data_IF_906933167627
#
_entry.id   IF_906933167627
#
_cell.length_a   1.000
_cell.length_b   1.000
_cell.length_c   1.000
_cell.angle_alpha   90.00
_cell.angle_beta   90.00
_cell.angle_gamma   90.00
#
_symmetry.space_group_name_H-M   'P 1'
#
loop_
_entity.id
_entity.type
_entity.pdbx_description
1 polymer ?
#
# COMPACT_ATOMS: atom_id res chain seq x y z
N UNK A 1 -55.35 4.06 -32.63
CA UNK A 1 -54.19 2.99 -32.49
C UNK A 1 -52.45 3.03 -33.52
N UNK A 2 -53.06 3.69 -34.00
CA UNK A 2 -51.39 3.85 -34.85
C UNK A 2 -50.66 4.57 -34.08
N UNK A 3 -51.24 5.76 -34.16
CA UNK A 3 -50.56 7.25 -33.27
C UNK A 3 -49.68 6.98 -31.94
N UNK A 4 -50.85 6.14 -31.05
CA UNK A 4 -51.14 6.27 -29.47
C UNK A 4 -49.18 4.91 -29.68
N UNK A 5 -49.31 3.51 -30.69
CA UNK A 5 -47.94 3.36 -31.27
C UNK A 5 -47.03 3.69 -31.36
N UNK A 6 -46.90 5.17 -31.97
CA UNK A 6 -45.88 5.59 -32.87
C UNK A 6 -45.23 6.22 -30.98
N UNK A 7 -46.31 7.56 -30.91
CA UNK A 7 -45.70 8.14 -29.20
C UNK A 7 -45.08 7.59 -28.28
N UNK A 8 -45.71 6.07 -28.29
CA UNK A 8 -44.96 4.92 -27.09
C UNK A 8 -43.50 4.74 -27.39
N UNK A 9 -43.23 4.33 -28.81
CA UNK A 9 -42.01 3.77 -29.03
C UNK A 9 -40.95 5.23 -29.12
N UNK A 10 -41.62 6.26 -29.55
CA UNK A 10 -40.66 7.59 -29.75
C UNK A 10 -40.50 8.12 -28.15
N UNK A 11 -41.01 7.97 -27.09
CA UNK A 11 -40.76 7.88 -25.65
C UNK A 11 -40.34 6.85 -24.94
N UNK A 12 -40.47 5.64 -25.38
CA UNK A 12 -39.39 4.41 -25.27
C UNK A 12 -38.05 4.62 -25.60
N UNK A 13 -37.89 4.92 -26.70
CA UNK A 13 -36.59 5.19 -27.83
C UNK A 13 -35.97 6.48 -26.88
N UNK A 14 -36.71 7.54 -26.50
CA UNK A 14 -36.11 8.86 -25.70
C UNK A 14 -35.47 8.32 -24.69
N UNK A 15 -36.11 7.58 -23.70
CA UNK A 15 -35.94 7.19 -22.33
C UNK A 15 -34.79 6.16 -22.35
N UNK A 16 -34.28 4.87 -23.47
CA UNK A 16 -33.54 4.85 -24.02
C UNK A 16 -32.47 5.28 -23.81
N UNK A 17 -32.35 6.58 -24.63
CA UNK A 17 -30.97 7.70 -25.24
C UNK A 17 -30.75 8.46 -23.17
N UNK A 18 -31.54 8.37 -22.79
CA UNK A 18 -31.33 9.38 -21.14
C UNK A 18 -30.00 8.45 -20.67
N UNK A 19 -28.51 8.65 -20.62
CA UNK A 19 -27.53 7.83 -20.39
C UNK A 19 -27.82 8.62 -18.66
N UNK A 20 -28.10 8.00 -17.76
CA UNK A 20 -28.04 8.36 -16.20
C UNK A 20 -26.40 9.48 -16.17
N UNK A 21 -26.78 10.53 -15.93
CA UNK A 21 -25.58 11.38 -15.65
C UNK A 21 -25.68 11.16 -14.26
N UNK A 22 -24.84 10.41 -13.86
CA UNK A 22 -24.19 10.04 -12.21
C UNK A 22 -23.72 11.33 -11.82
N UNK A 23 -23.33 11.92 -10.77
CA UNK A 23 -22.85 12.72 -10.22
C UNK A 23 -21.72 12.21 -9.98
N UNK A 24 -20.56 13.12 -9.86
CA UNK A 24 -19.45 12.94 -9.84
C UNK A 24 -19.37 12.74 -8.13
N UNK A 25 -18.57 11.41 -7.70
CA UNK A 25 -17.81 11.59 -6.37
C UNK A 25 -16.80 11.96 -5.58
N UNK A 26 -16.86 13.03 -4.98
CA UNK A 26 -15.92 13.29 -4.27
C UNK A 26 -15.82 12.95 -2.82
N UNK A 27 -14.47 12.19 -2.07
CA UNK A 27 -14.04 11.81 -1.03
C UNK A 27 -13.07 12.83 -0.22
N UNK A 28 -12.75 13.35 1.08
CA UNK A 28 -11.97 14.33 1.45
C UNK A 28 -11.49 13.80 2.29
N UNK A 29 -10.13 13.23 3.10
CA UNK A 29 -10.03 13.04 3.91
C UNK A 29 -8.81 14.26 4.65
N UNK A 30 -8.85 13.91 6.08
CA UNK A 30 -8.42 15.21 6.97
C UNK A 30 -7.47 13.89 7.20
N UNK A 31 -5.90 14.50 6.78
CA UNK A 31 -4.93 13.37 7.35
C UNK A 31 -4.61 14.01 8.67
N UNK A 32 -3.69 13.27 9.48
CA UNK A 32 -2.74 14.30 10.71
C UNK A 32 -3.44 14.37 12.04
N UNK A 33 -4.62 14.07 12.00
CA UNK A 33 -5.71 14.07 13.59
C UNK A 33 -4.62 13.39 14.43
N UNK A 34 -4.89 14.34 15.64
CA UNK A 34 -4.37 13.95 17.25
C UNK A 34 -3.38 15.21 17.61
N UNK A 35 -2.71 15.63 16.76
CA UNK A 35 -1.96 16.99 17.41
C UNK A 35 -2.48 18.39 17.45
N UNK A 36 -3.45 18.63 16.85
CA UNK A 36 -4.04 20.32 16.48
C UNK A 36 -5.90 20.44 16.71
N UNK A 37 -5.85 19.82 17.89
CA UNK A 37 -7.57 19.71 18.58
C UNK A 37 -8.62 21.35 17.83
N UNK A 38 -7.74 22.29 18.12
CA UNK A 38 -8.36 23.54 17.39
C UNK A 38 -9.08 23.36 16.03
N UNK A 39 -8.05 23.27 15.18
CA UNK A 39 -8.44 22.93 13.83
C UNK A 39 -8.98 21.69 13.29
N UNK A 40 -8.60 20.62 13.88
CA UNK A 40 -9.29 19.28 14.10
C UNK A 40 -10.93 19.36 14.26
N UNK A 41 -11.05 20.08 15.75
CA UNK A 41 -12.35 20.35 15.93
C UNK A 41 -13.48 21.24 14.85
N UNK A 42 -12.38 22.17 13.97
CA UNK A 42 -13.77 23.22 12.85
C UNK A 42 -13.87 21.93 11.47
N UNK A 43 -12.95 20.91 11.40
CA UNK A 43 -12.80 19.90 10.13
C UNK A 43 -14.11 19.28 11.06
N UNK A 44 -14.22 18.59 12.67
CA UNK A 44 -15.39 18.03 12.58
C UNK A 44 -16.65 18.61 13.05
N UNK A 45 -16.80 19.79 12.72
CA UNK A 45 -18.02 20.63 12.39
C UNK A 45 -18.16 20.65 11.19
N UNK A 46 -17.87 20.73 10.08
CA UNK A 46 -17.53 19.96 8.56
C UNK A 46 -18.72 19.40 8.22
N UNK A 47 -19.61 18.84 6.98
CA UNK A 47 -20.30 17.94 6.76
C UNK A 47 -19.49 16.26 7.28
N UNK A 48 -20.40 15.48 7.88
CA UNK A 48 -19.84 14.44 8.06
C UNK A 48 -19.42 13.18 7.26
N UNK A 49 -19.68 13.45 5.70
CA UNK A 49 -19.25 13.01 4.68
C UNK A 49 -17.18 13.50 4.46
N UNK A 50 -16.91 14.21 5.06
CA UNK A 50 -15.29 14.80 5.69
C UNK A 50 -14.77 13.27 6.16
N UNK A 51 -13.71 12.75 5.63
CA UNK A 51 -13.15 11.78 6.90
C UNK A 51 -11.96 12.42 7.38
N UNK A 52 -11.44 11.44 8.69
CA UNK A 52 -9.85 11.86 8.96
C UNK A 52 -9.06 10.40 9.46
N UNK A 53 -8.24 11.18 8.93
CA UNK A 53 -6.93 10.11 9.51
C UNK A 53 -6.33 10.22 10.41
N UNK A 54 -6.05 9.53 11.35
CA UNK A 54 -5.73 9.61 12.96
C UNK A 54 -4.28 9.23 12.86
N UNK A 55 -3.60 9.77 13.64
CA UNK A 55 -1.87 9.07 14.16
C UNK A 55 -2.31 8.85 15.03
N UNK A 56 -1.78 7.51 15.41
CA UNK A 56 -1.85 6.42 16.87
C UNK A 56 -0.99 6.92 18.13
N UNK A 57 0.01 7.22 17.76
CA UNK A 57 0.81 8.51 18.73
C UNK A 57 0.45 9.35 19.31
N UNK A 58 -0.17 10.12 18.90
CA UNK A 58 -0.47 11.38 19.01
C UNK A 58 -1.65 11.67 20.17
N UNK A 59 -1.09 12.90 20.97
CA UNK A 59 -1.51 13.16 22.54
C UNK A 59 -3.32 12.54 22.46
N UNK A 60 -3.55 13.56 21.72
CA UNK A 60 -5.37 13.71 21.89
C UNK A 60 -5.77 12.32 20.75
N UNK A 61 -5.33 11.24 20.07
CA UNK A 61 -5.89 9.96 19.14
C UNK A 61 -6.68 9.58 19.49
N UNK A 62 -7.44 8.97 20.50
CA UNK A 62 -8.29 8.56 21.06
C UNK A 62 -9.46 9.24 21.30
N UNK A 63 -9.17 10.42 21.94
CA UNK A 63 -10.13 11.53 22.00
C UNK A 63 -10.76 11.93 20.78
N UNK A 64 -10.31 12.64 19.69
CA UNK A 64 -10.45 12.75 18.06
C UNK A 64 -11.07 11.97 17.47
N UNK A 65 -10.34 10.34 17.57
CA UNK A 65 -11.00 9.55 16.89
C UNK A 65 -12.33 8.92 17.70
N UNK A 66 -12.78 9.14 18.55
CA UNK A 66 -13.87 8.93 19.40
C UNK A 66 -14.78 10.12 18.99
N UNK A 67 -14.40 11.11 19.06
CA UNK A 67 -15.42 12.96 18.66
C UNK A 67 -15.82 12.63 17.17
N UNK A 68 -14.44 12.22 16.39
CA UNK A 68 -15.18 12.42 14.68
C UNK A 68 -16.04 10.87 14.75
N UNK A 69 -15.73 9.72 14.88
CA UNK A 69 -17.16 9.16 14.90
C UNK A 69 -18.24 9.34 15.57
N UNK A 70 -17.97 10.10 16.82
CA UNK A 70 -19.65 10.81 17.45
C UNK A 70 -20.71 11.68 16.74
N UNK A 71 -18.94 12.21 15.77
CA UNK A 71 -20.21 13.51 15.06
C UNK A 71 -20.21 12.47 13.59
N UNK A 72 -20.24 11.35 13.51
CA UNK A 72 -20.70 10.58 12.02
C UNK A 72 -19.54 10.42 10.73
N UNK A 73 -18.47 11.53 11.37
CA UNK A 73 -17.23 10.87 10.63
C UNK A 73 -16.43 9.39 10.20
N UNK A 74 -16.03 9.16 9.04
CA UNK A 74 -15.22 8.24 8.95
C UNK A 74 -14.14 8.04 9.53
N UNK A 75 -13.29 7.39 10.22
CA UNK A 75 -12.34 7.78 11.08
C UNK A 75 -11.05 6.36 10.14
N UNK A 76 -9.97 6.85 9.63
CA UNK A 76 -9.05 5.81 9.25
C UNK A 76 -8.31 6.14 9.95
N UNK A 77 -7.00 5.12 10.56
CA UNK A 77 -5.77 5.08 10.98
C UNK A 77 -5.00 5.85 10.35
N UNK A 78 -4.05 6.80 10.68
CA UNK A 78 -2.96 7.12 9.94
C UNK A 78 -1.28 6.72 10.80
N UNK A 79 -1.22 5.59 9.93
CA UNK A 79 -0.19 4.64 10.06
C UNK A 79 1.32 5.46 9.69
N UNK A 80 1.72 6.20 10.38
CA UNK A 80 3.85 6.88 10.25
C UNK A 80 4.32 5.19 9.31
N UNK A 81 4.74 5.55 8.13
CA UNK A 81 5.57 4.81 7.21
C UNK A 81 7.00 5.46 6.85
N UNK A 82 7.55 4.33 6.57
CA UNK A 82 9.02 5.27 6.32
C UNK A 82 9.29 6.04 4.69
N UNK A 83 9.79 6.96 4.58
CA UNK A 83 9.93 7.95 3.65
C UNK A 83 11.14 7.77 3.35
N UNK A 84 11.56 8.18 1.55
CA UNK A 84 13.05 7.98 1.11
C UNK A 84 14.09 8.59 1.53
N UNK A 85 13.19 10.17 2.03
CA UNK A 85 13.29 11.08 2.78
C UNK A 85 14.73 10.64 4.24
N UNK A 86 15.26 11.50 4.65
CA UNK A 86 16.10 11.52 5.99
C UNK A 86 15.52 12.80 6.89
N UNK A 87 13.51 12.26 7.11
CA UNK A 87 13.15 13.41 8.24
C UNK A 87 13.00 12.81 9.51
N UNK A 88 12.69 13.32 10.68
CA UNK A 88 12.12 12.94 11.76
C UNK A 88 11.01 12.11 11.56
N UNK A 89 11.01 10.36 12.14
CA UNK A 89 9.80 9.76 11.97
C UNK A 89 9.07 9.96 13.53
N UNK A 90 7.99 9.48 13.21
CA UNK A 90 6.95 9.16 14.20
C UNK A 90 7.13 8.27 14.79
N UNK A 91 6.58 7.95 16.05
CA UNK A 91 6.79 6.83 16.73
C UNK A 91 6.21 5.43 15.94
N UNK A 92 6.97 4.30 15.86
CA UNK A 92 5.96 3.37 15.35
C UNK A 92 5.99 3.37 14.02
N UNK A 93 7.06 3.85 13.23
CA UNK A 93 7.15 4.07 11.91
C UNK A 93 6.91 2.65 11.18
N UNK A 94 6.31 2.25 10.82
CA UNK A 94 6.55 1.06 9.52
C UNK A 94 8.31 0.83 8.83
N UNK A 95 8.63 0.07 8.73
CA UNK A 95 9.84 0.34 7.48
C UNK A 95 10.02 -1.08 6.73
N UNK A 96 10.19 -0.76 5.59
CA UNK A 96 10.26 -2.19 4.76
C UNK A 96 11.45 -3.52 5.67
N UNK A 97 11.83 -3.10 6.11
CA UNK A 97 12.89 -4.44 6.51
C UNK A 97 12.90 -5.08 8.17
N UNK A 98 11.28 -4.77 8.29
CA UNK A 98 10.52 -5.07 9.89
C UNK A 98 10.71 -6.43 9.31
N UNK A 99 10.29 -6.88 10.66
CA UNK A 99 9.53 -8.59 10.63
C UNK A 99 8.32 -8.95 10.36
N UNK A 100 7.65 -9.43 9.97
CA UNK A 100 6.18 -9.61 10.16
C UNK A 100 5.99 -9.50 11.53
N UNK A 101 6.32 -10.32 12.15
CA UNK A 101 5.91 -9.88 13.63
C UNK A 101 5.90 -8.39 14.44
N UNK A 102 6.76 -7.61 13.91
CA UNK A 102 7.23 -6.66 14.26
C UNK A 102 5.89 -5.39 13.61
N UNK A 103 5.92 -5.81 12.32
CA UNK A 103 4.27 -4.75 11.61
C UNK A 103 3.08 -5.06 12.22
N UNK A 104 3.04 -6.27 12.23
CA UNK A 104 1.78 -6.98 13.41
C UNK A 104 1.57 -6.35 14.91
N UNK A 105 2.94 -6.41 15.35
CA UNK A 105 2.67 -5.98 16.80
C UNK A 105 2.16 -4.30 16.69
N UNK A 106 3.41 -3.21 15.59
CA UNK A 106 2.38 -2.09 15.65
C UNK A 106 1.05 -1.99 15.12
N UNK A 107 0.89 -2.44 14.17
CA UNK A 107 -0.53 -2.44 13.13
C UNK A 107 -1.35 -2.61 14.49
N UNK A 108 -1.73 -4.27 15.00
CA UNK A 108 -2.34 -4.37 16.32
C UNK A 108 -2.63 -3.02 17.50
N UNK A 109 -1.63 -2.77 17.54
CA UNK A 109 -1.54 -1.25 18.89
C UNK A 109 -2.14 -0.22 18.07
N UNK A 110 -1.66 0.23 16.77
CA UNK A 110 -2.48 1.42 15.75
C UNK A 110 -3.92 0.91 15.97
N UNK A 111 -4.75 -0.10 15.66
CA UNK A 111 -5.72 -0.59 15.43
C UNK A 111 -6.58 0.09 16.90
N UNK A 112 -5.49 -0.93 18.36
CA UNK A 112 -6.37 -0.06 19.63
C UNK A 112 -6.33 1.06 20.14
N UNK A 113 -5.62 1.97 19.77
CA UNK A 113 -4.97 3.45 20.05
C UNK A 113 -6.06 4.03 19.29
N UNK A 114 -6.54 3.80 17.98
CA UNK A 114 -7.83 4.30 17.10
C UNK A 114 -8.99 4.00 16.94
N UNK A 115 -10.03 4.16 18.00
CA UNK A 115 -11.44 2.86 17.68
C UNK A 115 -12.08 3.86 16.49
N UNK A 116 -12.80 3.01 16.33
CA UNK A 116 -13.88 3.51 15.30
C UNK A 116 -13.16 3.30 13.72
N UNK A 117 -12.02 2.59 13.59
CA UNK A 117 -11.23 2.74 12.31
C UNK A 117 -11.80 1.77 11.48
N UNK A 118 -12.11 2.77 10.31
CA UNK A 118 -12.78 1.27 9.14
C UNK A 118 -11.79 1.45 8.18
N UNK A 119 -10.32 1.98 7.92
CA UNK A 119 -9.67 1.56 7.26
C UNK A 119 -8.19 2.03 7.61
N UNK A 120 -7.02 1.79 7.38
CA UNK A 120 -5.73 2.75 7.85
C UNK A 120 -5.36 3.25 6.48
N UNK A 121 -4.84 3.92 6.63
CA UNK A 121 -4.24 5.13 5.52
C UNK A 121 -2.69 5.44 6.12
N UNK A 122 -1.67 5.57 5.18
CA UNK A 122 -0.05 6.21 5.36
C UNK A 122 0.18 7.45 5.68
N UNK A 123 0.96 7.29 6.18
CA UNK A 123 1.55 8.92 6.95
C UNK A 123 2.69 8.69 5.85
N UNK A 124 3.26 9.51 5.07
CA UNK A 124 4.68 9.26 4.61
C UNK A 124 4.35 7.99 4.02
N UNK A 125 5.43 7.65 3.78
CA UNK A 125 5.65 5.97 3.65
C UNK A 125 6.58 6.02 1.82
N UNK A 126 7.19 6.65 1.62
CA UNK A 126 7.29 6.31 0.32
C UNK A 126 8.74 5.49 0.08
N UNK A 127 9.14 5.05 0.97
CA UNK A 127 10.25 3.38 0.57
C UNK A 127 9.44 2.59 1.38
N UNK A 128 8.36 2.61 2.19
CA UNK A 128 7.82 1.68 3.04
C UNK A 128 6.53 1.29 1.87
N UNK A 129 5.70 2.11 1.00
CA UNK A 129 5.23 1.76 0.01
C UNK A 129 5.38 1.10 -1.20
N UNK A 130 6.95 2.12 -1.81
CA UNK A 130 7.64 1.21 -2.77
C UNK A 130 8.25 0.25 -2.82
N UNK A 131 8.25 -0.10 -1.37
CA UNK A 131 8.16 -2.20 -1.47
C UNK A 131 7.37 -3.07 -1.23
N UNK A 132 7.82 -3.87 -2.50
CA UNK A 132 6.92 -4.95 -2.73
C UNK A 132 6.48 -5.76 -1.20
N UNK A 133 8.03 -6.45 -0.88
CA UNK A 133 8.17 -7.20 0.71
C UNK A 133 7.30 -6.65 1.84
N UNK A 134 7.71 -4.97 1.43
CA UNK A 134 7.31 -4.80 3.08
C UNK A 134 5.81 -4.43 2.59
N UNK A 135 5.03 -4.17 1.93
CA UNK A 135 3.43 -3.83 1.65
C UNK A 135 2.93 -5.46 1.72
N UNK A 136 3.24 -6.19 1.47
CA UNK A 136 3.26 -7.89 1.70
C UNK A 136 2.83 -8.30 2.92
N UNK A 137 3.70 -8.02 3.93
CA UNK A 137 3.46 -8.15 5.10
C UNK A 137 2.51 -7.45 5.93
N UNK A 138 2.36 -5.73 5.49
CA UNK A 138 1.42 -5.36 5.88
C UNK A 138 0.34 -5.35 5.79
N UNK A 139 -0.43 -6.18 4.31
CA UNK A 139 -1.84 -6.30 3.59
C UNK A 139 -1.92 -7.48 4.62
N UNK A 140 -0.82 -9.17 4.30
CA UNK A 140 -1.01 -9.95 5.94
C UNK A 140 -1.69 -9.70 6.95
N UNK A 141 -1.04 -8.72 7.84
CA UNK A 141 -1.26 -8.02 8.82
C UNK A 141 -2.66 -7.52 8.83
N UNK A 142 -3.12 -6.73 8.09
CA UNK A 142 -3.93 -5.91 7.76
C UNK A 142 -5.48 -7.23 7.75
N UNK A 143 -5.18 -8.35 6.84
CA UNK A 143 -6.29 -9.05 6.81
C UNK A 143 -6.76 -9.60 7.86
N UNK A 144 -6.48 -9.33 9.00
CA UNK A 144 -7.15 -9.66 10.52
C UNK A 144 -8.14 -8.62 10.85
N UNK A 145 -8.21 -7.67 9.99
CA UNK A 145 -8.84 -6.63 10.79
C UNK A 145 -9.65 -6.22 9.98
N UNK A 146 -11.02 -5.92 9.65
CA UNK A 146 -12.17 -5.42 8.37
C UNK A 146 -11.67 -4.33 8.32
N UNK A 147 -10.46 -3.47 7.97
CA UNK A 147 -9.93 -2.71 7.14
C UNK A 147 -9.32 -2.28 5.73
N UNK A 148 -9.96 -1.33 5.06
CA UNK A 148 -9.05 -1.04 3.56
C UNK A 148 -8.11 -0.20 3.87
N UNK A 149 -7.01 -0.09 2.90
CA UNK A 149 -6.16 0.20 2.76
C UNK A 149 -6.31 1.67 1.75
N UNK A 150 -6.16 3.34 2.41
CA UNK A 150 -6.20 3.85 1.69
C UNK A 150 -5.15 4.55 1.20
N UNK A 151 -3.94 4.17 -0.06
CA UNK A 151 -2.78 4.62 -0.53
C UNK A 151 -2.57 6.45 -0.41
N UNK A 152 -1.99 6.81 0.00
CA UNK A 152 -1.57 8.31 0.22
C UNK A 152 -1.15 9.03 -1.26
N UNK A 153 -0.25 7.79 -1.69
CA UNK A 153 0.42 8.01 -3.27
C UNK A 153 1.39 9.18 -3.10
N UNK A 154 2.33 8.46 -1.95
CA UNK A 154 3.43 9.87 -1.59
C UNK A 154 4.60 9.61 -2.64
N UNK A 155 4.26 7.99 -3.35
CA UNK A 155 5.48 7.88 -4.29
C UNK A 155 4.39 6.98 -5.76
N UNK A 156 5.09 7.10 -6.67
CA UNK A 156 4.18 7.31 -7.90
C UNK A 156 4.03 5.51 -8.13
N UNK A 157 5.04 4.56 -8.01
CA UNK A 157 5.27 3.30 -8.00
C UNK A 157 4.97 2.52 -6.85
N UNK A 158 3.74 3.01 -5.96
CA UNK A 158 2.99 2.36 -4.90
C UNK A 158 3.43 0.55 -5.28
N UNK A 159 3.53 -0.32 -4.34
CA UNK A 159 3.07 -1.35 -4.45
C UNK A 159 1.67 -1.70 -3.54
N UNK A 160 1.15 -0.86 -3.00
CA UNK A 160 0.11 -1.37 -2.37
C UNK A 160 -0.81 -2.24 -3.12
N UNK A 161 -1.43 -1.74 -3.86
CA UNK A 161 -2.26 -2.48 -5.01
C UNK A 161 -2.19 -3.65 -5.01
N UNK A 162 -0.26 -3.96 -5.55
CA UNK A 162 0.34 -5.41 -5.85
C UNK A 162 -0.08 -6.21 -4.91
N UNK A 163 0.38 -5.86 -3.34
CA UNK A 163 0.47 -6.58 -2.27
C UNK A 163 -0.89 -6.92 -1.68
N UNK A 164 -2.21 -5.97 -1.82
CA UNK A 164 -3.27 -7.04 -1.58
C UNK A 164 -3.79 -7.34 -2.05
N UNK A 165 -2.93 -7.91 -3.48
CA UNK A 165 -3.59 -8.96 -4.39
C UNK A 165 -3.21 -10.52 -3.75
N UNK A 166 -4.47 -11.13 -3.46
CA UNK A 166 -4.49 -12.69 -2.67
C UNK A 166 -4.83 -12.37 -0.98
N UNK A 167 -5.03 -11.40 -0.73
CA UNK A 167 -6.18 -10.99 0.77
C UNK A 167 -7.42 -10.48 0.38
N UNK A 168 -7.69 -10.18 1.11
CA UNK A 168 -9.37 -9.76 1.55
C UNK A 168 -9.09 -8.01 1.83
N UNK A 169 -8.23 -7.44 1.53
CA UNK A 169 -7.76 -5.68 1.96
C UNK A 169 -8.02 -5.18 0.64
N UNK A 170 -8.67 -3.93 0.44
CA UNK A 170 -9.33 -3.40 -0.62
C UNK A 170 -8.57 -1.88 -0.46
N UNK A 171 -7.53 -1.90 -2.13
CA UNK A 171 -6.97 -0.33 -1.59
C UNK A 171 -7.80 0.57 -2.68
N UNK A 172 -7.91 1.61 -2.35
CA UNK A 172 -8.28 2.98 -2.67
C UNK A 172 -7.15 3.89 -2.75
N UNK A 173 -7.27 4.77 -3.79
CA UNK A 173 -6.16 5.70 -4.06
C UNK A 173 -6.51 7.15 -4.27
N UNK A 174 -5.52 7.99 -3.41
CA UNK A 174 -5.47 9.70 -3.94
C UNK A 174 -5.38 9.68 -4.91
N UNK A 175 -6.17 11.03 -5.48
CA UNK A 175 -5.91 11.52 -6.46
C UNK A 175 -5.33 13.13 -6.76
N UNK A 176 -5.36 13.63 -5.17
CA UNK A 176 -5.19 15.13 -5.47
C UNK A 176 -4.57 15.29 -3.96
N UNK A 177 -3.90 15.95 -4.01
CA UNK A 177 -3.39 16.53 -2.41
C UNK A 177 -3.69 17.88 -2.08
N UNK A 178 -4.18 18.21 -1.16
CA UNK A 178 -5.26 19.51 -1.26
C UNK A 178 -4.19 20.77 -1.45
N UNK A 179 -2.98 20.59 -0.13
CA UNK A 179 -2.20 21.39 0.75
C UNK A 179 -0.88 21.17 0.85
N UNK A 180 -0.28 20.73 -0.40
CA UNK A 180 1.22 20.38 -1.08
C UNK A 180 2.18 21.99 -0.52
N UNK A 181 0.87 22.90 -0.40
CA UNK A 181 1.45 24.12 -0.07
C UNK A 181 0.47 24.59 1.22
N UNK A 182 0.89 25.23 1.82
CA UNK A 182 -0.18 26.05 2.80
C UNK A 182 -0.67 27.34 2.34
N UNK A 183 -0.67 27.61 0.91
CA UNK A 183 -1.08 28.81 0.57
C UNK A 183 -2.07 28.98 0.01
N UNK A 184 -3.39 29.13 0.93
CA UNK A 184 -4.68 29.42 0.46
C UNK A 184 -5.68 29.33 -1.62
N UNK A 185 -4.48 30.00 -2.33
CA UNK A 185 -5.04 30.13 -3.38
C UNK A 185 -4.54 28.87 -4.49
N UNK A 186 -3.46 28.49 -4.04
CA UNK A 186 -2.85 26.78 -4.29
C UNK A 186 -3.71 26.08 -3.60
N UNK A 187 -4.74 25.68 -2.76
CA UNK A 187 -5.50 25.01 -1.93
C UNK A 187 -6.57 25.14 -3.17
N UNK A 188 -7.10 26.22 -3.14
CA UNK A 188 -8.27 26.36 -4.17
C UNK A 188 -8.53 25.84 -5.58
N UNK A 189 -7.02 25.64 -6.14
CA UNK A 189 -6.65 25.46 -7.32
C UNK A 189 -6.94 23.75 -7.15
N UNK A 190 -6.33 23.12 -5.83
CA UNK A 190 -6.33 21.95 -5.75
C UNK A 190 -8.00 21.21 -5.31
N UNK A 191 -8.70 21.92 -4.53
CA UNK A 191 -9.80 21.94 -4.40
C UNK A 191 -10.91 21.22 -6.16
N UNK A 192 -10.30 22.57 -6.72
CA UNK A 192 -11.34 22.45 -8.26
C UNK A 192 -10.71 21.48 -8.68
N UNK A 193 -9.50 21.01 -9.06
CA UNK A 193 -8.63 20.25 -9.84
C UNK A 193 -9.70 18.56 -9.39
N UNK A 194 -9.65 18.39 -7.97
CA UNK A 194 -10.45 17.47 -7.28
C UNK A 194 -11.89 17.29 -7.97
N UNK A 195 -12.67 18.42 -7.81
CA UNK A 195 -13.79 18.07 -8.56
C UNK A 195 -13.94 18.15 -9.87
N UNK A 196 -12.83 18.41 -11.14
CA UNK A 196 -13.01 18.36 -12.23
C UNK A 196 -12.64 16.71 -12.45
N UNK A 197 -11.88 15.97 -11.77
CA UNK A 197 -11.44 14.50 -11.77
C UNK A 197 -12.62 13.42 -11.27
N UNK A 198 -13.25 14.15 -10.36
CA UNK A 198 -14.50 13.42 -9.51
C UNK A 198 -15.79 13.42 -10.84
N UNK A 199 -15.68 14.38 -11.90
CA UNK A 199 -16.79 14.39 -13.02
C UNK A 199 -16.10 13.81 -13.70
N UNK A 200 -14.79 13.72 -14.44
CA UNK A 200 -14.33 13.61 -15.27
C UNK A 200 -14.16 11.45 -15.25
N UNK A 201 -13.78 11.17 -14.03
CA UNK A 201 -13.84 9.55 -13.55
C UNK A 201 -14.63 8.83 -12.83
N UNK A 202 -16.00 9.99 -12.92
CA UNK A 202 -16.68 9.53 -11.61
C UNK A 202 -16.91 9.50 -10.02
N UNK A 203 -15.14 9.51 -9.96
CA UNK A 203 -15.02 9.23 -8.61
C UNK A 203 -13.48 10.39 -8.45
N UNK A 204 -12.93 10.55 -7.27
CA UNK A 204 -12.04 11.37 -6.92
C UNK A 204 -11.71 11.62 -5.01
N UNK A 205 -10.97 11.30 -4.54
CA UNK A 205 -10.21 11.23 -3.25
C UNK A 205 -9.14 12.23 -3.42
N UNK A 206 -9.61 13.05 -2.24
CA UNK A 206 -8.35 14.39 -2.12
C UNK A 206 -8.11 14.18 -0.48
N UNK A 207 -6.20 14.42 -0.14
CA UNK A 207 -6.52 15.01 0.77
C UNK A 207 -5.60 15.51 1.13
N UNK A 208 -6.13 16.32 2.62
CA UNK A 208 -5.52 17.33 2.80
C UNK A 208 -5.03 17.29 4.59
N UNK A 209 -4.44 17.96 5.56
CA UNK A 209 -4.14 18.12 6.31
C UNK A 209 -5.12 19.50 7.35
N UNK A 210 -5.08 19.16 9.10
CA UNK A 210 -5.79 20.33 9.44
C UNK A 210 -4.89 21.89 9.44
N UNK A 211 -4.51 22.26 8.54
CA UNK A 211 -3.60 23.41 8.64
C UNK A 211 -4.55 24.63 8.85
N UNK A 212 -4.31 25.86 9.20
CA UNK A 212 -5.49 27.00 9.00
C UNK A 212 -6.31 27.12 7.58
N UNK A 213 -4.99 27.42 6.84
CA UNK A 213 -5.12 27.63 5.04
C UNK A 213 -6.19 26.63 4.25
N UNK A 214 -6.22 25.37 5.00
CA UNK A 214 -7.31 24.03 4.39
C UNK A 214 -8.39 24.04 4.85
N UNK A 215 -8.59 24.14 6.46
CA UNK A 215 -10.10 24.52 6.70
C UNK A 215 -10.56 25.85 6.53
N UNK A 216 -10.03 26.84 6.43
CA UNK A 216 -10.82 27.73 5.67
C UNK A 216 -11.11 27.89 4.48
N UNK A 217 -10.24 27.25 3.20
CA UNK A 217 -10.63 27.04 1.98
C UNK A 217 -11.53 26.06 1.68
N UNK A 218 -11.67 24.62 2.54
CA UNK A 218 -12.86 24.17 2.94
C UNK A 218 -14.07 24.74 3.49
N UNK A 219 -14.38 25.21 4.34
CA UNK A 219 -15.03 25.91 5.20
C UNK A 219 -15.81 26.84 3.87
N UNK A 220 -15.02 27.73 2.94
CA UNK A 220 -15.47 28.04 2.10
C UNK A 220 -16.04 27.67 0.70
N UNK A 221 -15.34 26.52 -0.13
CA UNK A 221 -15.79 25.81 -1.09
C UNK A 221 -16.79 24.67 -0.83
N UNK A 222 -16.92 23.93 0.86
CA UNK A 222 -17.92 23.19 0.00
C UNK A 222 -18.79 23.58 0.03
N UNK A 223 -19.56 24.77 0.80
CA UNK A 223 -20.89 25.17 0.68
C UNK A 223 -21.03 25.44 -0.83
N UNK A 224 -20.13 25.58 -1.66
CA UNK A 224 -20.58 25.82 -2.92
C UNK A 224 -20.12 24.70 -3.59
N UNK A 225 -20.06 23.50 -3.41
CA UNK A 225 -19.65 22.31 -4.04
C UNK A 225 -20.77 22.22 -5.33
N UNK A 226 -20.03 21.98 -6.92
CA UNK A 226 -21.19 21.75 -7.75
C UNK A 226 -22.54 21.10 -7.71
N UNK A 227 -23.75 21.06 -8.22
CA UNK A 227 -25.02 20.31 -7.76
C UNK A 227 -24.48 18.82 -8.73
N UNK A 228 -23.87 18.55 -9.34
CA UNK A 228 -23.50 17.48 -10.36
C UNK A 228 -22.35 16.81 -9.49
N UNK A 229 -21.36 17.12 -8.40
CA UNK A 229 -21.11 16.45 -7.10
C UNK A 229 -21.55 16.13 -5.70
N UNK A 230 -21.26 14.86 -5.34
CA UNK A 230 -22.00 14.40 -4.42
C UNK A 230 -20.02 14.00 -3.78
N UNK A 231 -20.98 14.62 -2.23
CA UNK A 231 -19.50 14.62 -0.94
C UNK A 231 -20.12 12.99 -0.88
N UNK A 232 -19.00 12.08 -0.94
CA UNK A 232 -18.93 11.17 0.39
C UNK A 232 -17.95 10.23 0.85
N UNK A 233 -18.03 9.35 1.70
CA UNK A 233 -17.23 8.74 2.36
C UNK A 233 -15.97 7.73 1.48
N UNK A 234 -14.61 7.81 1.98
CA UNK A 234 -14.13 6.87 1.61
C UNK A 234 -14.24 5.29 0.96
N UNK A 235 -14.96 4.93 1.78
CA UNK A 235 -15.84 3.52 1.89
C UNK A 235 -16.73 3.49 0.70
N UNK A 236 -17.31 4.56 0.61
CA UNK A 236 -18.57 4.42 -0.59
C UNK A 236 -17.68 4.20 -2.14
N UNK A 237 -16.15 4.35 -2.03
CA UNK A 237 -15.34 4.15 -3.01
C UNK A 237 -14.93 3.08 -3.53
N UNK A 238 -14.88 2.43 -2.65
CA UNK A 238 -14.51 0.85 -2.29
C UNK A 238 -14.65 0.15 -3.65
N UNK A 239 -15.38 0.03 -4.36
CA UNK A 239 -15.94 -0.75 -5.48
C UNK A 239 -15.62 0.02 -6.93
N UNK A 240 -14.75 0.98 -6.80
CA UNK A 240 -15.25 2.03 -8.05
C UNK A 240 -13.48 1.59 -8.43
N UNK A 241 -13.76 1.63 -9.81
CA UNK A 241 -12.59 1.29 -10.86
C UNK A 241 -11.13 1.64 -9.99
N UNK A 242 -9.94 0.87 -10.20
CA UNK A 242 -8.77 1.23 -9.45
C UNK A 242 -7.78 1.18 -10.57
N UNK A 243 -6.49 2.04 -10.52
CA UNK A 243 -5.83 1.53 -12.14
C UNK A 243 -4.78 1.41 -11.38
N UNK A 244 -4.32 0.51 -11.38
CA UNK A 244 -3.06 -0.26 -11.18
C UNK A 244 -1.52 0.80 -11.56
N UNK A 245 -0.94 1.61 -10.87
CA UNK A 245 0.46 2.53 -11.46
C UNK A 245 1.47 1.66 -10.89
N UNK A 246 1.70 0.55 -10.23
CA UNK A 246 2.32 0.03 -9.57
C UNK A 246 3.57 -0.45 -11.11
N UNK A 247 4.82 -0.07 -11.19
CA UNK A 247 5.73 -0.33 -11.85
C UNK A 247 6.76 -1.22 -11.24
N UNK A 248 7.32 -2.48 -11.48
CA UNK A 248 7.91 -3.54 -11.09
C UNK A 248 9.47 -2.55 -11.34
N UNK A 249 10.28 -2.27 -10.05
CA UNK A 249 11.27 -1.70 -9.80
C UNK A 249 12.24 -2.08 -10.87
N UNK A 250 12.10 -1.44 -12.13
CA UNK A 250 13.27 -1.68 -13.43
C UNK A 250 14.52 -1.60 -13.14
N UNK A 251 15.17 -0.83 -11.74
CA UNK A 251 16.29 -1.06 -10.95
C UNK A 251 16.71 -2.81 -10.69
N UNK A 252 17.53 -2.66 -11.10
CA UNK A 252 18.23 -4.53 -11.59
C UNK A 252 18.19 -4.06 -9.60
N UNK A 253 17.60 -4.64 -9.35
CA UNK A 253 18.43 -4.94 -7.60
C UNK A 253 19.76 -4.94 -7.30
N UNK A 254 20.39 -3.73 -6.87
CA UNK A 254 21.45 -3.10 -6.84
C UNK A 254 22.20 -4.40 -6.91
N UNK A 255 23.33 -4.44 -7.20
CA UNK A 255 24.00 -5.70 -6.87
C UNK A 255 24.89 -5.27 -5.95
N UNK A 256 24.04 -5.44 -4.48
CA UNK A 256 25.02 -5.90 -3.49
C UNK A 256 25.93 -6.88 -3.34
N UNK A 257 27.06 -6.63 -4.07
CA UNK A 257 28.19 -7.40 -3.94
C UNK A 257 27.78 -7.83 -2.31
N UNK A 258 28.09 -9.30 -2.29
CA UNK A 258 28.30 -9.93 -0.93
C UNK A 258 29.22 -9.16 -0.54
N UNK A 259 29.32 -8.42 0.66
CA UNK A 259 30.59 -7.91 1.07
C UNK A 259 31.34 -9.03 1.62
N UNK A 260 32.12 -9.39 1.07
CA UNK A 260 32.43 -10.42 1.10
C UNK A 260 33.96 -10.00 2.20
N UNK A 261 33.91 -10.00 3.24
CA UNK A 261 34.93 -9.98 4.64
C UNK A 261 35.99 -10.18 4.31
N UNK A 262 36.60 -11.26 3.24
CA UNK A 262 37.83 -12.01 2.87
C UNK A 262 37.98 -11.32 1.67
N UNK A 263 39.62 -10.34 1.80
CA UNK A 263 39.62 -9.70 0.65
C UNK A 263 40.53 -10.77 0.42
N UNK A 264 39.85 -11.28 -1.27
CA UNK A 264 40.68 -12.87 -1.16
C UNK A 264 42.12 -12.34 -2.02
N UNK A 265 43.04 -13.06 -1.92
CA UNK A 265 44.64 -13.08 -1.97
C UNK A 265 44.58 -13.24 -3.47
N UNK A 266 45.00 -11.86 -4.03
CA UNK A 266 44.91 -11.54 -5.35
C UNK A 266 45.25 -12.59 -6.70
N UNK A 267 46.55 -13.39 -5.34
CA UNK A 267 47.40 -14.41 -6.09
C UNK A 267 47.83 -15.45 -4.71
N UNK A 268 47.08 -16.65 -4.51
CA UNK A 268 47.91 -17.78 -3.86
C UNK A 268 49.29 -18.13 -5.22
N UNK A 269 50.48 -17.35 -4.56
CA UNK A 269 51.55 -18.01 -4.93
C UNK A 269 51.81 -19.47 -4.16
N UNK A 270 52.34 -20.26 -4.39
CA UNK A 270 52.77 -21.69 -3.29
C UNK A 270 54.02 -21.33 -3.45
N UNK A 271 54.76 -21.45 -1.87
CA UNK A 271 55.91 -21.33 -1.59
C UNK A 271 56.52 -22.65 -2.11
N UNK A 272 56.12 -23.50 -2.48
CA UNK A 272 56.02 -24.36 -2.73
C UNK A 272 55.77 -25.26 -3.76
N UNK A 273 56.46 -25.85 -4.95
CA UNK A 273 56.46 -26.20 -6.23
C UNK A 273 55.29 -27.14 -5.62
N UNK A 274 53.90 -27.31 -6.31
CA UNK A 274 52.92 -28.40 -6.28
C UNK A 274 53.52 -29.44 -6.50
N UNK A 275 53.32 -30.74 -5.57
CA UNK A 275 54.09 -31.95 -5.59
C UNK A 275 53.07 -32.60 -7.59
N UNK A 276 53.87 -33.30 -8.37
CA UNK A 276 53.93 -33.63 -9.42
C UNK A 276 52.04 -34.66 -9.20
N UNK A 277 50.83 -34.40 -9.94
CA UNK A 277 49.98 -35.22 -10.07
C UNK A 277 50.44 -36.30 -11.28
N UNK A 278 51.08 -37.73 -10.39
CA UNK A 278 51.10 -38.93 -10.96
C UNK A 278 49.82 -39.07 -11.92
N UNK A 279 49.49 -39.72 -13.01
CA UNK A 279 48.81 -40.13 -13.99
C UNK A 279 48.00 -41.68 -13.28
N UNK A 280 48.73 -42.13 -11.98
CA UNK A 280 47.93 -43.04 -11.56
C UNK A 280 47.14 -42.96 -10.46
N UNK A 281 47.13 -41.19 -9.64
CA UNK A 281 46.07 -40.74 -9.38
C UNK A 281 45.13 -40.26 -9.51
N UNK A 282 44.92 -40.32 -11.52
CA UNK A 282 43.27 -40.01 -12.11
C UNK A 282 43.05 -40.96 -12.44
N UNK A 283 43.54 -42.22 -12.28
CA UNK A 283 42.93 -43.50 -12.23
C UNK A 283 42.39 -44.17 -10.59
N UNK A 284 43.01 -43.46 -9.65
CA UNK A 284 42.53 -44.04 -8.62
C UNK A 284 41.22 -42.99 -8.10
N UNK A 285 41.19 -41.95 -8.31
CA UNK A 285 40.01 -41.08 -8.44
C UNK A 285 38.92 -41.42 -8.88
N UNK A 286 39.57 -41.44 -10.20
CA UNK A 286 37.98 -42.26 -10.94
C UNK A 286 37.42 -43.41 -10.64
N UNK A 287 38.38 -44.29 -9.92
CA UNK A 287 38.04 -45.70 -9.92
C UNK A 287 37.40 -45.98 -8.30
N UNK A 288 37.78 -44.96 -7.44
CA UNK A 288 36.93 -44.80 -5.99
C UNK A 288 35.93 -43.77 -6.49
N UNK A 289 35.45 -43.50 -7.50
CA UNK A 289 34.14 -42.41 -7.51
C UNK A 289 33.35 -43.49 -8.50
N UNK A 290 33.54 -44.41 -8.91
CA UNK A 290 32.95 -45.62 -9.47
C UNK A 290 32.58 -46.28 -8.97
N UNK A 291 33.47 -46.82 -7.79
CA UNK A 291 32.77 -48.00 -6.76
C UNK A 291 32.26 -47.59 -5.82
N UNK A 292 31.84 -46.14 -5.65
CA UNK A 292 30.91 -44.86 -4.71
C UNK A 292 29.73 -45.22 -5.68
N UNK A 293 29.70 -45.27 -6.98
CA UNK A 293 28.22 -45.20 -7.57
C UNK A 293 27.03 -45.49 -7.20
N UNK A 294 26.04 -45.29 -7.15
CA UNK A 294 24.66 -45.52 -6.90
C UNK A 294 24.46 -47.14 -7.69
N UNK A 295 24.81 -46.99 -8.49
CA UNK A 295 24.53 -48.34 -9.38
C UNK A 295 25.76 -49.30 -8.97
N UNK A 296 26.94 -49.15 -8.68
CA UNK A 296 28.22 -50.45 -7.78
C UNK A 296 27.60 -50.59 -6.71
N UNK A 297 26.97 -50.20 -5.79
CA UNK A 297 26.89 -49.94 -4.76
C UNK A 297 25.31 -51.17 -4.42
N UNK A 298 24.50 -50.82 -5.63
CA UNK A 298 23.41 -51.69 -5.17
C UNK A 298 23.45 -52.84 -5.92
N UNK A 299 24.62 -53.10 -7.16
CA UNK A 299 25.04 -54.89 -7.23
C UNK A 299 25.33 -54.92 -6.05
N UNK A 300 26.26 -54.50 -5.65
CA UNK A 300 27.53 -55.38 -4.42
C UNK A 300 26.22 -55.41 -3.31
N UNK A 301 25.31 -54.61 -3.11
CA UNK A 301 24.39 -54.72 -1.98
C UNK A 301 22.93 -55.97 -2.27
N UNK A 302 22.92 -56.36 -4.03
CA UNK A 302 22.28 -57.12 -4.45
C UNK A 302 23.06 -58.73 -4.46
N UNK A 303 24.21 -58.49 -4.59
CA UNK A 303 25.15 -59.91 -5.09
C UNK A 303 25.19 -60.71 -3.70
N UNK A 304 24.38 -61.50 -3.01
CA UNK A 304 24.88 -62.59 -2.10
C UNK A 304 25.18 -63.92 -3.23
N UNK A 305 26.71 -63.90 -3.08
CA UNK A 305 27.28 -64.73 -4.51
C UNK A 305 26.82 -66.33 -4.57
N UNK A 306 27.12 -66.75 -5.59
CA UNK A 306 26.61 -68.11 -5.71
C UNK A 306 27.28 -69.41 -4.61
N UNK A 307 27.02 -69.09 -3.41
CA UNK A 307 27.57 -70.12 -2.72
C UNK A 307 26.87 -70.42 -1.32
N UNK A 308 25.92 -70.03 -0.79
CA UNK A 308 25.18 -70.42 -0.07
C UNK A 308 24.06 -71.76 0.10
N UNK A 309 25.07 -72.59 -0.07
CA UNK A 309 23.74 -74.22 0.26
C UNK A 309 23.23 -74.12 1.83
N UNK A 310 21.94 -74.69 2.07
CA UNK A 310 21.78 -74.80 3.23
C UNK A 310 22.50 -74.64 4.83
#
# INVERSE_FOLDING_TARGET
>A
MLQFRRIVLSVASALALVAPVYAGKLAIVIDDFGYRPHYENQVLAMPAAISVAVLPNAPHAREMATKAHNSGHQVLIHLPMAPISKQPLEKDTLRPEMSSDEIDRIIRDAYNKVPYAVGLNNHMGSAMTSSLYGMLKVMQALERYNLYFLDSMTIGNSQAMRAAQGTGVKVIKRKVFLDDTQNEADIRVQFNRAVQLARRNGSAIAIGHPHPSTVRVLQQMLPTLPSDITLVRPSDLLNEPQVDTSTPNQGKPGLSTPRNPFRGVKRCVPKHAPEPVYATRFFSVIGESMSQSTLVQYFQHQWQGWGKKA
#
